data_IF_871364259925
#
_entry.id   IF_871364259925
#
_cell.length_a   1.000
_cell.length_b   1.000
_cell.length_c   1.000
_cell.angle_alpha   90.00
_cell.angle_beta   90.00
_cell.angle_gamma   90.00
#
_symmetry.space_group_name_H-M   'P 1'
#
loop_
_entity.id
_entity.type
_entity.pdbx_description
1 polymer ?
#
# COMPACT_ATOMS: atom_id res chain seq x y z
N UNK A 1 17.78 13.16 1.21
CA UNK A 1 16.45 12.95 1.60
C UNK A 1 15.76 12.99 0.02
N UNK A 2 16.47 14.32 -1.00
CA UNK A 2 16.05 14.11 -2.46
C UNK A 2 15.99 13.26 -3.05
N UNK A 3 16.60 12.20 -3.10
CA UNK A 3 16.71 11.14 -3.95
C UNK A 3 15.19 9.77 -3.54
N UNK A 4 14.82 10.32 -2.52
CA UNK A 4 13.63 9.43 -2.29
C UNK A 4 12.61 9.64 -2.77
N UNK A 5 12.19 10.65 -2.94
CA UNK A 5 11.35 11.40 -3.87
C UNK A 5 11.09 11.15 -5.48
N UNK A 6 10.46 9.91 -5.82
CA UNK A 6 10.39 9.42 -6.83
C UNK A 6 8.84 9.42 -8.00
N UNK A 7 9.20 9.68 -9.07
CA UNK A 7 7.43 9.00 -9.66
C UNK A 7 7.25 7.87 -9.42
N UNK A 8 5.78 7.67 -9.32
CA UNK A 8 5.37 6.46 -9.27
C UNK A 8 4.88 5.74 -10.46
N UNK A 9 5.86 4.70 -10.77
CA UNK A 9 5.40 3.83 -11.99
C UNK A 9 5.60 2.21 -11.73
N UNK A 10 5.89 1.64 -12.85
CA UNK A 10 5.23 0.19 -12.89
C UNK A 10 4.15 -0.52 -12.71
N UNK A 11 4.37 -1.86 -12.79
CA UNK A 11 2.91 -2.67 -11.77
C UNK A 11 2.57 -2.18 -10.21
N UNK A 12 1.21 -2.78 -9.90
CA UNK A 12 0.67 -2.00 -8.76
C UNK A 12 2.05 -1.88 -7.49
N UNK A 13 2.69 -2.94 -7.34
CA UNK A 13 3.50 -3.06 -6.17
C UNK A 13 4.38 -2.17 -6.46
N UNK A 14 5.38 -2.12 -7.20
CA UNK A 14 6.46 -0.80 -7.93
C UNK A 14 5.70 0.59 -7.74
N UNK A 15 4.66 0.35 -8.02
CA UNK A 15 4.07 1.60 -8.09
C UNK A 15 3.96 2.49 -6.72
N UNK A 16 3.07 1.50 -5.76
CA UNK A 16 2.84 1.40 -4.16
C UNK A 16 4.68 2.03 -3.77
N UNK A 17 5.94 0.90 -3.99
CA UNK A 17 7.04 1.07 -3.23
C UNK A 17 7.60 2.49 -3.63
N UNK A 18 7.24 2.86 -4.96
CA UNK A 18 7.58 4.64 -5.40
C UNK A 18 6.39 5.49 -4.58
N UNK A 19 5.82 4.97 -4.70
CA UNK A 19 4.11 5.94 -4.17
C UNK A 19 4.71 6.49 -2.43
N UNK A 20 4.96 5.74 -1.68
CA UNK A 20 4.97 5.58 -0.37
C UNK A 20 5.81 6.68 0.40
N UNK A 21 6.93 6.58 -0.04
CA UNK A 21 8.24 7.03 0.19
C UNK A 21 7.75 8.70 -0.01
N UNK A 22 7.19 9.16 -1.11
CA UNK A 22 6.53 10.49 -1.33
C UNK A 22 5.80 11.35 0.15
N UNK A 23 5.19 10.25 0.41
CA UNK A 23 4.22 10.76 1.73
C UNK A 23 4.99 11.30 2.90
N UNK A 24 5.93 9.77 3.46
CA UNK A 24 6.50 9.76 4.56
C UNK A 24 7.80 10.83 4.75
N UNK A 25 8.86 10.80 3.33
CA UNK A 25 9.37 12.15 3.01
C UNK A 25 9.22 13.40 3.43
N UNK A 26 7.95 13.58 2.55
CA UNK A 26 7.23 15.10 3.15
C UNK A 26 6.78 15.59 4.48
N UNK A 27 6.63 14.41 4.76
CA UNK A 27 5.84 14.22 6.25
C UNK A 27 7.01 15.09 7.18
N UNK A 28 8.13 14.39 7.15
CA UNK A 28 9.77 14.17 8.01
C UNK A 28 9.61 15.79 7.43
N UNK A 29 9.73 15.92 6.52
CA UNK A 29 10.94 17.40 5.99
C UNK A 29 9.67 18.78 6.66
N UNK A 30 8.19 18.23 6.90
CA UNK A 30 7.37 19.45 7.26
C UNK A 30 7.56 18.96 8.68
N UNK A 31 7.83 18.08 9.11
CA UNK A 31 7.93 18.02 11.06
C UNK A 31 9.17 18.75 11.21
N UNK A 32 10.17 18.97 10.38
CA UNK A 32 11.24 19.49 10.62
C UNK A 32 11.68 20.97 10.54
N UNK A 33 10.79 20.92 9.81
CA UNK A 33 11.12 22.32 9.54
C UNK A 33 11.95 22.62 8.00
N UNK A 34 12.23 21.71 7.15
CA UNK A 34 12.89 21.77 6.26
C UNK A 34 12.14 21.25 4.80
N UNK A 35 10.97 21.62 4.83
CA UNK A 35 10.30 21.76 3.45
C UNK A 35 10.14 22.77 2.88
N UNK A 36 10.89 22.55 1.60
CA UNK A 36 10.24 23.38 0.53
C UNK A 36 9.70 23.75 -0.31
N UNK A 37 8.94 24.42 -0.61
CA UNK A 37 7.88 24.70 -1.81
C UNK A 37 7.87 24.20 -2.58
N UNK A 38 8.99 24.13 -3.37
CA UNK A 38 9.02 23.50 -4.95
C UNK A 38 9.36 21.84 -4.90
N UNK A 39 9.95 21.33 -3.81
CA UNK A 39 9.54 19.87 -3.36
C UNK A 39 8.31 19.52 -2.67
N UNK A 40 7.54 20.27 -2.14
CA UNK A 40 6.11 19.89 -1.43
C UNK A 40 5.43 20.01 -3.15
N UNK A 41 5.72 20.70 -4.04
CA UNK A 41 4.58 20.78 -4.87
C UNK A 41 4.99 19.54 -5.81
N UNK A 42 6.35 19.07 -6.48
CA UNK A 42 6.68 18.05 -6.96
C UNK A 42 5.97 16.72 -6.12
N UNK A 43 6.52 16.73 -5.04
CA UNK A 43 5.94 15.46 -3.87
C UNK A 43 4.99 15.15 -4.25
N UNK A 44 3.67 16.08 -4.28
CA UNK A 44 2.28 16.34 -3.99
C UNK A 44 1.57 15.75 -5.87
N UNK A 45 2.48 16.27 -6.39
CA UNK A 45 2.33 15.75 -7.81
C UNK A 45 2.41 14.58 -8.13
N UNK A 46 3.33 13.71 -7.16
CA UNK A 46 4.16 12.21 -7.59
C UNK A 46 2.85 11.67 -6.70
N UNK A 47 2.72 11.94 -5.37
CA UNK A 47 1.51 11.38 -4.67
C UNK A 47 -0.13 11.67 -5.79
N UNK A 48 -0.07 12.92 -6.40
CA UNK A 48 -1.46 12.37 -7.36
C UNK A 48 -1.29 11.39 -8.48
N UNK A 49 -0.25 11.55 -9.15
CA UNK A 49 0.06 10.64 -10.40
C UNK A 49 0.30 9.09 -9.88
N UNK A 50 0.48 8.48 -8.60
CA UNK A 50 0.56 7.49 -7.98
C UNK A 50 -0.34 7.39 -7.63
N UNK A 51 -1.37 8.13 -7.09
CA UNK A 51 -2.84 7.51 -6.50
C UNK A 51 -3.90 7.08 -7.82
N UNK A 52 -3.65 8.02 -9.07
CA UNK A 52 -4.84 7.66 -9.85
C UNK A 52 -3.92 6.40 -10.76
N UNK A 53 -2.55 6.53 -10.68
CA UNK A 53 -2.17 4.67 -11.34
C UNK A 53 -2.59 3.47 -10.28
N UNK A 54 -2.48 3.80 -9.49
CA UNK A 54 -2.92 2.65 -8.44
C UNK A 54 -4.42 2.01 -8.94
N UNK A 55 -5.00 2.91 -9.03
CA UNK A 55 -6.79 2.97 -9.02
C UNK A 55 -6.85 1.62 -10.74
N UNK A 56 -5.96 1.30 -11.41
CA UNK A 56 -5.76 0.97 -12.77
C UNK A 56 -5.60 -0.32 -12.05
N UNK A 57 -5.11 -1.11 -10.89
CA UNK A 57 -4.48 -2.36 -10.38
C UNK A 57 -5.70 -3.00 -9.54
N UNK A 58 -7.06 -1.95 -9.31
CA UNK A 58 -7.96 -1.98 -8.13
C UNK A 58 -8.79 -2.94 -9.34
N UNK A 59 -9.34 -4.03 -8.08
CA UNK A 59 -10.69 -5.15 -8.74
C UNK A 59 -11.66 -4.18 -8.63
N UNK A 60 -12.97 -5.18 -8.89
CA UNK A 60 -14.12 -4.41 -8.90
C UNK A 60 -14.92 -4.80 -7.56
N UNK A 61 -14.08 -5.69 -6.72
CA UNK A 61 -14.52 -5.85 -4.78
C UNK A 61 -13.27 -4.78 -4.12
N UNK A 62 -12.69 -3.83 -4.99
CA UNK A 62 -12.12 -2.85 -4.29
C UNK A 62 -10.76 -3.34 -3.71
N UNK A 63 -10.37 -4.58 -3.61
CA UNK A 63 -9.50 -5.16 -3.49
C UNK A 63 -7.96 -4.81 -4.62
N UNK A 64 -6.65 -4.90 -4.42
CA UNK A 64 -5.33 -4.58 -5.63
C UNK A 64 -4.58 -5.75 -5.32
N UNK A 65 -4.39 -5.87 -6.78
CA UNK A 65 -3.05 -6.87 -7.02
C UNK A 65 -1.80 -6.16 -8.30
N UNK A 66 -1.17 -7.05 -8.38
CA UNK A 66 -0.19 -6.63 -8.61
C UNK A 66 0.15 -5.68 -10.76
N UNK A 67 -1.37 -6.79 -10.87
CA UNK A 67 -2.03 -6.57 -12.17
C UNK A 67 -2.69 -5.91 -12.51
N UNK A 68 -3.44 -5.80 -11.42
CA UNK A 68 -4.63 -5.57 -11.59
C UNK A 68 -5.94 -6.54 -11.89
N UNK A 69 -6.90 -6.28 -12.46
CA UNK A 69 -7.84 -7.71 -13.51
C UNK A 69 -7.28 -8.30 -14.38
N UNK A 70 -5.68 -7.99 -14.21
CA UNK A 70 -5.45 -9.45 -15.14
C UNK A 70 -4.79 -10.17 -14.04
N UNK A 71 -5.05 -10.61 -12.94
CA UNK A 71 -4.73 -11.19 -11.71
C UNK A 71 -5.72 -12.03 -11.64
N UNK A 72 -6.41 -13.54 -11.13
CA UNK A 72 -7.32 -13.55 -10.83
C UNK A 72 -8.20 -13.04 -9.40
N UNK A 73 -6.85 -12.92 -8.32
CA UNK A 73 -7.73 -12.67 -7.25
C UNK A 73 -7.19 -10.95 -6.74
N UNK A 74 -7.58 -10.30 -5.92
CA UNK A 74 -6.53 -9.23 -4.96
C UNK A 74 -5.63 -9.74 -4.34
N UNK A 75 -4.37 -8.94 -3.87
CA UNK A 75 -3.62 -9.67 -2.54
C UNK A 75 -3.94 -9.27 -1.03
N UNK A 76 -4.64 -9.40 -0.53
CA UNK A 76 -4.63 -9.23 1.07
C UNK A 76 -3.37 -8.12 1.53
N UNK A 77 -2.54 -8.41 1.22
CA UNK A 77 -0.91 -7.47 2.10
C UNK A 77 -0.99 -5.97 1.39
N UNK A 78 -1.07 -6.37 -0.23
CA UNK A 78 -1.03 -5.32 -0.96
C UNK A 78 -2.11 -3.99 -0.40
N UNK A 79 -3.15 -4.53 -0.70
CA UNK A 79 -4.55 -3.96 -0.33
C UNK A 79 -4.37 -3.41 0.69
N UNK A 80 -4.10 -4.22 2.00
CA UNK A 80 -3.61 -3.60 3.06
C UNK A 80 -2.66 -2.08 3.04
N UNK A 81 -1.82 -2.38 2.30
CA UNK A 81 -0.75 -1.40 2.11
C UNK A 81 -1.06 -0.42 1.14
N UNK A 82 -1.59 -0.18 0.28
CA UNK A 82 -2.82 0.92 -0.70
C UNK A 82 -3.67 1.68 0.92
N UNK A 83 -4.63 0.80 1.28
CA UNK A 83 -5.33 1.36 2.16
C UNK A 83 -4.63 2.26 3.31
N UNK A 84 -3.35 1.93 3.42
CA UNK A 84 -2.88 2.58 4.44
C UNK A 84 -1.72 3.61 4.74
N UNK A 85 -1.31 3.61 2.92
CA UNK A 85 -0.99 4.82 2.58
C UNK A 85 -1.56 5.57 1.86
N UNK A 86 -2.73 5.41 1.29
CA UNK A 86 -3.74 5.88 1.05
C UNK A 86 -4.12 6.73 1.67
N UNK A 87 -4.66 6.39 3.40
CA UNK A 87 -5.43 7.12 3.91
C UNK A 87 -3.96 7.95 5.03
N UNK A 88 -2.55 7.65 4.35
CA UNK A 88 -1.27 8.62 5.12
C UNK A 88 -1.81 9.83 4.42
N UNK A 89 -2.02 9.84 2.84
CA UNK A 89 -1.59 10.72 1.52
C UNK A 89 -2.83 11.90 1.97
N UNK A 90 -3.58 11.59 2.34
CA UNK A 90 -4.85 12.46 2.88
C UNK A 90 -4.72 14.06 3.40
N UNK A 91 -3.62 13.80 3.96
CA UNK A 91 -2.84 15.30 4.49
C UNK A 91 -2.46 15.91 3.24
N UNK A 92 -2.25 15.56 1.99
CA UNK A 92 -1.65 15.97 1.21
C UNK A 92 -2.42 16.06 0.00
N UNK A 93 -3.15 15.38 -0.84
CA UNK A 93 -4.26 15.09 -1.67
C UNK A 93 -5.65 14.60 -1.21
N UNK A 94 -5.97 14.69 -2.28
CA UNK A 94 -7.57 14.43 -2.16
C UNK A 94 -7.61 12.76 -2.63
N UNK A 95 -8.11 12.01 -1.46
CA UNK A 95 -8.77 10.37 -1.58
C UNK A 95 -9.63 10.48 -1.48
N UNK A 96 -10.52 9.74 -2.43
CA UNK A 96 -12.01 8.79 -2.78
C UNK A 96 -12.28 8.43 -1.61
N UNK A 97 -13.32 8.95 -0.27
CA UNK A 97 -13.94 8.24 0.36
C UNK A 97 -14.10 6.82 0.18
N UNK A 98 -15.41 7.08 -0.83
CA UNK A 98 -16.03 5.91 -1.38
C UNK A 98 -14.70 4.53 -1.36
N UNK A 99 -14.02 4.85 -2.65
CA UNK A 99 -12.83 3.97 -3.10
C UNK A 99 -12.33 3.65 -1.87
N UNK A 100 -11.62 4.15 -0.79
CA UNK A 100 -11.43 3.91 0.30
C UNK A 100 -11.46 2.93 0.70
N UNK A 101 -13.07 2.76 1.61
CA UNK A 101 -14.09 2.26 2.45
C UNK A 101 -14.51 1.24 2.15
N UNK A 102 -14.46 0.88 0.43
CA UNK A 102 -14.85 -0.18 -0.50
C UNK A 102 -14.03 -1.59 -0.36
N UNK A 103 -12.34 -1.10 0.10
CA UNK A 103 -11.13 -1.82 0.00
C UNK A 103 -11.31 -2.28 1.27
N UNK A 104 -11.18 -1.24 2.46
CA UNK A 104 -11.61 -1.30 3.58
C UNK A 104 -12.69 -2.34 3.80
N UNK A 105 -13.79 -2.40 3.76
CA UNK A 105 -14.61 -3.09 3.90
C UNK A 105 -14.32 -5.12 3.38
N UNK A 106 -13.81 -4.42 1.80
CA UNK A 106 -13.24 -6.10 1.56
C UNK A 106 -12.24 -6.54 2.01
N UNK A 107 -11.33 -6.04 3.07
CA UNK A 107 -10.39 -6.47 4.02
C UNK A 107 -10.94 -7.02 5.20
N UNK A 108 -11.86 -6.22 5.44
CA UNK A 108 -12.94 -6.88 6.84
C UNK A 108 -13.48 -8.21 6.36
N UNK A 109 -13.81 -8.30 5.38
CA UNK A 109 -14.68 -9.15 5.13
C UNK A 109 -13.82 -10.61 4.76
N UNK A 110 -12.61 -10.45 4.90
CA UNK A 110 -11.25 -11.35 4.59
C UNK A 110 -10.82 -11.94 5.89
N UNK A 111 -11.37 -11.09 7.56
CA UNK A 111 -11.01 -11.49 8.82
C UNK A 111 -11.71 -12.55 9.18
N UNK A 112 -10.86 -13.61 9.49
CA UNK A 112 -11.29 -15.29 10.27
C UNK A 112 -11.60 -14.81 11.71
N UNK A 113 -12.88 -15.59 12.08
CA UNK A 113 -13.87 -16.10 13.11
C UNK A 113 -12.59 -15.47 14.50
N UNK A 114 -11.59 -16.02 14.67
CA UNK A 114 -10.46 -15.65 15.81
C UNK A 114 -9.56 -14.47 15.34
N UNK A 115 -10.52 -13.47 14.46
CA UNK A 115 -9.54 -11.94 14.16
C UNK A 115 -8.21 -11.80 13.67
N UNK A 116 -7.57 -13.36 12.83
CA UNK A 116 -6.63 -13.15 12.37
C UNK A 116 -7.41 -13.10 10.81
N UNK A 117 -6.10 -12.45 9.43
CA UNK A 117 -6.24 -12.52 8.35
C UNK A 117 -5.56 -13.15 7.69
N UNK A 118 -5.85 -13.77 6.97
CA UNK A 118 -5.25 -15.44 5.81
C UNK A 118 -4.44 -14.50 4.70
N UNK A 119 -2.98 -15.19 4.63
CA UNK A 119 -2.66 -15.15 3.17
C UNK A 119 -3.18 -15.39 2.24
N UNK A 120 -3.94 -14.21 1.09
CA UNK A 120 -4.92 -13.76 -0.16
C UNK A 120 -3.61 -13.57 -0.63
N UNK A 121 -3.86 -14.27 -2.15
CA UNK A 121 -3.22 -13.37 -3.19
C UNK A 121 -1.47 -13.91 -3.41
N UNK A 122 -0.79 -13.06 -4.32
CA UNK A 122 0.84 -13.60 -4.24
C UNK A 122 1.42 -11.86 -3.84
N UNK A 123 2.35 -11.41 -3.66
CA UNK A 123 3.24 -10.97 -3.94
C UNK A 123 4.45 -10.65 -4.22
N UNK A 124 4.27 -10.40 -5.53
CA UNK A 124 5.87 -10.72 -5.86
C UNK A 124 7.20 -10.01 -5.91
N UNK A 125 7.19 -8.67 -5.45
CA UNK A 125 8.36 -8.07 -4.65
C UNK A 125 8.70 -8.68 -3.45
N UNK A 126 9.32 -9.19 -2.88
CA UNK A 126 10.04 -9.66 -1.92
C UNK A 126 10.23 -8.42 -1.20
N UNK A 127 10.92 -7.06 -1.80
CA UNK A 127 11.46 -6.04 -0.73
C UNK A 127 10.35 -5.05 -0.16
N UNK A 128 8.71 -5.60 -0.77
CA UNK A 128 7.89 -5.00 -0.13
C UNK A 128 7.24 -5.72 1.23
N UNK A 129 7.63 -6.90 1.09
CA UNK A 129 7.40 -7.33 2.28
C UNK A 129 8.39 -7.03 3.12
N UNK A 130 8.29 -6.96 4.49
CA UNK A 130 9.33 -6.99 5.64
C UNK A 130 9.50 -8.13 6.27
N UNK A 131 10.77 -8.88 6.06
CA UNK A 131 10.69 -10.30 6.36
C UNK A 131 10.13 -10.49 7.36
N UNK A 132 9.05 -11.25 7.64
CA UNK A 132 8.60 -11.86 8.88
C UNK A 132 9.58 -11.70 10.27
N UNK A 133 9.12 -10.84 11.15
CA UNK A 133 10.03 -10.90 12.44
C UNK A 133 9.22 -11.92 13.51
N UNK A 134 8.57 -12.84 12.81
CA UNK A 134 8.06 -13.78 13.38
C UNK A 134 8.36 -14.97 12.70
N UNK A 135 9.29 -16.35 13.06
CA UNK A 135 9.41 -17.37 12.88
C UNK A 135 8.81 -18.26 12.84
N UNK A 136 8.06 -18.98 11.26
CA UNK A 136 7.63 -19.36 11.56
C UNK A 136 7.42 -20.59 13.00
N UNK A 137 5.49 -20.75 13.44
CA UNK A 137 5.64 -21.85 14.24
C UNK A 137 5.62 -22.45 14.08
N UNK A 138 6.81 -23.43 14.43
CA UNK A 138 7.00 -24.86 14.34
C UNK A 138 5.85 -26.04 15.21
N UNK A 139 5.26 -26.73 13.79
CA UNK A 139 4.24 -27.65 13.74
C UNK A 139 4.82 -28.41 15.73
N UNK A 140 3.87 -28.17 16.60
CA UNK A 140 3.96 -28.67 17.68
C UNK A 140 3.75 -30.25 17.39
N UNK A 141 5.33 -30.89 17.48
CA UNK A 141 4.88 -33.02 17.68
C UNK A 141 3.86 -33.09 18.30
N UNK A 142 2.69 -33.44 17.43
CA UNK A 142 1.88 -34.75 18.55
C UNK A 142 2.87 -35.90 17.93
N UNK A 143 3.44 -36.28 19.14
CA UNK A 143 2.99 -38.02 19.41
C UNK A 143 3.55 -38.17 20.96
N UNK A 144 2.97 -38.88 21.92
CA UNK A 144 3.38 -39.77 23.13
C UNK A 144 4.46 -40.53 23.01
#
# INVERSE_FOLDING_TARGET
LSGLVRLPMGCGEQNMILFTPNIYVTKYLEATNQLEPSFKTKAVNFMKSGYQRELTYRHDDGSYSAFGKSDENGSLWLTAFVVKSFAASRRYIHIDDNELQTSVHWLQSKQLENGCFPVIGTVLHRDLKVPSLFPPYSKQETDF
#
